data_IF_875854890201
#
_entry.id   IF_875854890201
#
_cell.length_a   1.000
_cell.length_b   1.000
_cell.length_c   1.000
_cell.angle_alpha   90.00
_cell.angle_beta   90.00
_cell.angle_gamma   90.00
#
_symmetry.space_group_name_H-M   'P 1'
#
loop_
_entity.id
_entity.type
_entity.pdbx_description
1 polymer ?
#
# COMPACT_ATOMS: atom_id res chain seq x y z
N UNK A 1 1.67 10.04 -36.23
CA UNK A 1 1.46 9.28 -34.60
C UNK A 1 1.52 10.10 -33.65
N UNK A 2 2.55 10.89 -33.49
CA UNK A 2 2.45 11.88 -32.14
C UNK A 2 1.81 12.94 -31.78
N UNK A 3 0.98 13.49 -32.59
CA UNK A 3 0.20 14.43 -32.65
C UNK A 3 -1.22 14.32 -31.88
N UNK A 4 -1.86 12.50 -32.84
CA UNK A 4 -2.94 12.12 -32.32
C UNK A 4 -2.88 11.71 -31.04
N UNK A 5 -1.50 10.95 -29.85
CA UNK A 5 -1.29 10.93 -28.77
C UNK A 5 -1.68 12.55 -28.21
N UNK A 6 -0.83 13.04 -28.57
CA UNK A 6 -1.26 14.50 -27.46
C UNK A 6 -2.64 15.22 -27.84
N UNK A 7 -3.18 14.86 -28.51
CA UNK A 7 -4.76 15.05 -28.91
C UNK A 7 -6.01 14.78 -27.68
N UNK A 8 -5.38 13.30 -27.52
CA UNK A 8 -6.42 12.31 -26.91
C UNK A 8 -6.74 12.83 -25.45
N UNK A 9 -5.68 13.53 -24.66
CA UNK A 9 -6.01 14.00 -23.29
C UNK A 9 -6.89 15.59 -23.77
N UNK A 10 -7.11 15.99 -24.61
CA UNK A 10 -8.30 17.24 -24.52
C UNK A 10 -9.81 17.00 -25.50
N UNK A 11 -9.42 15.46 -26.29
CA UNK A 11 -10.78 15.19 -26.77
C UNK A 11 -11.67 14.36 -25.18
N UNK A 12 -10.93 13.35 -24.46
CA UNK A 12 -11.44 13.14 -23.49
C UNK A 12 -11.46 13.77 -22.57
N UNK A 13 -11.08 15.36 -22.34
CA UNK A 13 -11.35 16.27 -20.98
C UNK A 13 -13.08 16.71 -21.87
N UNK A 14 -12.99 17.38 -23.21
CA UNK A 14 -14.16 17.35 -23.45
C UNK A 14 -15.24 16.59 -23.50
N UNK A 15 -15.20 15.61 -23.66
CA UNK A 15 -16.22 14.36 -23.86
C UNK A 15 -16.30 14.14 -22.37
N UNK A 16 -15.53 14.13 -21.50
CA UNK A 16 -16.12 14.30 -20.05
C UNK A 16 -16.55 14.96 -19.48
N UNK A 17 -16.45 16.13 -19.64
CA UNK A 17 -17.06 17.81 -19.37
C UNK A 17 -18.58 17.44 -19.55
N UNK A 18 -19.09 17.47 -21.05
CA UNK A 18 -20.04 17.17 -21.35
C UNK A 18 -21.79 15.90 -20.45
N UNK A 19 -20.81 15.08 -20.16
CA UNK A 19 -21.35 13.96 -19.42
C UNK A 19 -21.42 14.05 -17.95
N UNK A 20 -21.97 13.92 -17.20
CA UNK A 20 -21.89 14.02 -15.39
C UNK A 20 -21.42 12.54 -15.21
N UNK A 21 -21.94 11.28 -15.89
CA UNK A 21 -21.91 9.57 -16.22
C UNK A 21 -20.46 9.41 -16.60
N UNK A 22 -20.13 10.16 -17.25
CA UNK A 22 -18.35 9.87 -17.74
C UNK A 22 -17.78 10.32 -16.86
N UNK A 23 -17.99 11.37 -16.02
CA UNK A 23 -17.10 11.97 -14.86
C UNK A 23 -16.69 10.68 -14.01
N UNK A 24 -18.08 10.52 -13.64
CA UNK A 24 -18.15 8.90 -12.49
C UNK A 24 -17.29 8.25 -12.55
N UNK A 25 -17.22 7.88 -13.32
CA UNK A 25 -16.58 6.22 -14.52
C UNK A 25 -15.30 6.96 -14.46
N UNK A 26 -14.81 8.01 -14.71
CA UNK A 26 -13.67 8.18 -14.51
C UNK A 26 -12.79 8.43 -13.42
N UNK A 27 -13.83 9.07 -12.03
CA UNK A 27 -13.53 9.17 -11.15
C UNK A 27 -13.29 7.83 -10.41
N UNK A 28 -14.22 6.73 -10.36
CA UNK A 28 -14.07 5.44 -9.73
C UNK A 28 -12.66 5.12 -10.45
N UNK A 29 -12.35 5.19 -11.90
CA UNK A 29 -11.27 4.29 -12.66
C UNK A 29 -9.60 5.06 -11.94
N UNK A 30 -9.74 6.16 -11.41
CA UNK A 30 -8.81 6.97 -10.89
C UNK A 30 -8.59 6.42 -9.38
N UNK A 31 -9.63 6.17 -8.84
CA UNK A 31 -9.49 5.72 -7.51
C UNK A 31 -9.33 4.44 -7.65
N UNK A 32 -9.87 3.65 -8.03
CA UNK A 32 -9.42 1.76 -8.36
C UNK A 32 -7.94 1.78 -8.44
N UNK A 33 -7.26 2.63 -9.59
CA UNK A 33 -6.05 2.68 -10.09
C UNK A 33 -4.84 3.18 -8.77
N UNK A 34 -5.00 3.98 -8.24
CA UNK A 34 -4.09 4.75 -7.36
C UNK A 34 -4.65 4.16 -5.87
N UNK A 35 -5.73 4.00 -5.65
CA UNK A 35 -6.16 3.45 -3.91
C UNK A 35 -6.12 1.85 -4.03
N UNK A 36 -6.64 1.39 -5.46
CA UNK A 36 -6.45 -0.14 -5.20
C UNK A 36 -5.45 -0.66 -5.40
N UNK A 37 -5.16 -0.15 -7.10
CA UNK A 37 -3.94 -1.26 -7.25
C UNK A 37 -2.48 -0.57 -6.79
N UNK A 38 -2.14 0.69 -6.83
CA UNK A 38 -0.68 1.40 -6.78
C UNK A 38 -0.55 0.80 -5.17
N UNK A 39 -1.22 1.23 -4.30
CA UNK A 39 -1.67 1.03 -2.98
C UNK A 39 -1.02 -0.39 -2.18
N UNK A 40 -1.96 -0.99 -3.04
CA UNK A 40 -1.79 -2.83 -3.04
C UNK A 40 -0.04 -2.97 -3.29
N UNK A 41 0.36 -2.76 -4.46
CA UNK A 41 1.40 -2.93 -4.63
C UNK A 41 2.68 -2.40 -3.70
N UNK A 42 1.99 -1.04 -3.58
CA UNK A 42 3.40 -0.48 -2.25
C UNK A 42 3.40 -1.39 -1.15
N UNK A 43 2.01 -1.84 -0.64
CA UNK A 43 2.08 -2.46 1.10
C UNK A 43 2.40 -3.48 0.58
N UNK A 44 2.78 -4.38 -0.34
CA UNK A 44 3.23 -6.30 -0.57
C UNK A 44 4.83 -5.59 -0.91
N UNK A 45 5.19 -4.53 -1.49
CA UNK A 45 7.02 -4.66 -1.95
C UNK A 45 7.29 -4.21 -0.59
N UNK A 46 6.41 -3.16 0.11
CA UNK A 46 7.58 -2.97 1.19
C UNK A 46 7.90 -3.85 2.40
N UNK A 47 7.29 -4.45 2.10
CA UNK A 47 7.27 -6.22 3.58
C UNK A 47 8.37 -6.74 2.69
N UNK A 48 8.82 -6.60 1.63
CA UNK A 48 9.56 -7.49 1.26
C UNK A 48 10.67 -6.78 1.01
N UNK A 49 11.15 -5.60 0.78
CA UNK A 49 12.06 -4.89 0.20
C UNK A 49 12.49 -4.01 1.37
N UNK A 50 11.79 -3.46 2.24
CA UNK A 50 11.98 -2.55 3.24
C UNK A 50 13.22 -3.75 4.86
N UNK A 51 12.39 -4.96 4.92
CA UNK A 51 13.48 -5.85 5.69
C UNK A 51 14.59 -6.42 5.29
N UNK A 52 14.73 -6.54 3.62
CA UNK A 52 15.93 -6.67 3.63
C UNK A 52 16.67 -5.66 3.53
N UNK A 53 16.83 -4.43 3.13
CA UNK A 53 17.54 -3.29 3.13
C UNK A 53 18.43 -3.21 4.95
N UNK A 54 17.33 -3.12 5.82
CA UNK A 54 17.45 -2.87 7.22
C UNK A 54 18.59 -4.07 7.64
N UNK A 55 18.23 -5.36 7.21
CA UNK A 55 19.05 -6.94 7.40
C UNK A 55 20.17 -6.92 7.04
N UNK A 56 20.45 -6.08 5.39
CA UNK A 56 21.73 -6.01 5.01
C UNK A 56 22.66 -5.15 5.30
N UNK A 57 22.07 -3.70 5.55
CA UNK A 57 22.73 -2.79 7.00
C UNK A 57 23.20 -3.59 8.19
N UNK A 58 22.54 -4.36 8.77
CA UNK A 58 22.70 -4.98 9.61
C UNK A 58 23.10 -6.15 10.50
N UNK A 59 23.13 -7.25 9.16
CA UNK A 59 23.82 -8.43 9.57
C UNK A 59 24.65 -8.93 8.50
N UNK A 60 24.86 -8.12 7.68
CA UNK A 60 25.82 -8.47 6.15
C UNK A 60 27.25 -8.43 6.72
N UNK A 61 27.57 -7.89 7.76
CA UNK A 61 29.21 -8.53 8.07
C UNK A 61 29.39 -9.58 9.17
N UNK A 62 27.85 -9.85 9.63
CA UNK A 62 27.92 -11.02 10.88
C UNK A 62 27.32 -12.29 10.06
N UNK A 63 26.72 -12.20 9.01
CA UNK A 63 26.51 -13.77 7.74
C UNK A 63 28.37 -14.70 8.03
N UNK A 64 27.62 -15.98 7.85
CA UNK A 64 28.62 -17.02 8.12
C UNK A 64 29.55 -17.06 9.79
N UNK A 65 29.46 -16.01 10.80
CA UNK A 65 30.13 -15.91 11.87
C UNK A 65 29.24 -16.62 12.74
N UNK A 66 27.96 -16.17 13.04
CA UNK A 66 26.87 -16.23 14.19
C UNK A 66 25.56 -16.21 13.54
N UNK A 67 24.64 -16.66 14.35
CA UNK A 67 23.18 -17.04 13.75
C UNK A 67 22.43 -16.03 13.74
N UNK A 68 22.49 -15.42 12.53
CA UNK A 68 21.71 -13.94 12.23
C UNK A 68 20.06 -14.26 12.13
N UNK A 69 19.51 -13.46 12.45
CA UNK A 69 17.51 -13.45 12.20
C UNK A 69 17.06 -13.52 10.67
N UNK A 70 16.41 -14.11 9.81
CA UNK A 70 16.19 -13.63 9.00
C UNK A 70 15.37 -12.50 8.29
N UNK A 71 15.05 -11.77 6.93
CA UNK A 71 14.76 -10.80 7.01
C UNK A 71 13.35 -10.78 7.15
N UNK A 72 12.71 -11.99 6.88
CA UNK A 72 11.29 -11.82 7.16
C UNK A 72 10.58 -11.99 8.80
N UNK A 73 11.38 -11.90 9.57
CA UNK A 73 11.72 -12.44 11.21
C UNK A 73 11.90 -10.34 12.10
N UNK A 74 12.15 -9.52 10.84
CA UNK A 74 12.39 -8.08 11.44
C UNK A 74 10.71 -7.35 11.68
N UNK A 75 10.11 -7.84 10.98
CA UNK A 75 8.29 -7.72 11.04
C UNK A 75 7.31 -8.00 11.77
N UNK A 76 6.39 -7.10 12.37
CA UNK A 76 5.40 -8.10 13.00
C UNK A 76 4.57 -8.69 12.65
N UNK A 77 3.88 -10.23 12.13
CA UNK A 77 3.27 -11.18 11.52
C UNK A 77 2.43 -10.63 11.50
N UNK A 78 2.02 -10.00 13.14
CA UNK A 78 0.18 -9.95 13.52
C UNK A 78 -0.29 -8.50 12.96
N UNK A 79 0.45 -7.55 12.96
CA UNK A 79 0.48 -5.89 12.10
C UNK A 79 0.21 -5.87 10.60
N UNK A 80 1.00 -7.06 10.20
CA UNK A 80 1.27 -7.12 8.64
C UNK A 80 -0.33 -7.40 8.12
N UNK A 81 -0.75 -9.05 9.21
CA UNK A 81 -2.37 -9.16 8.91
C UNK A 81 -3.44 -8.21 8.89
N UNK A 82 -3.08 -7.23 10.41
CA UNK A 82 -4.34 -6.28 10.53
C UNK A 82 -4.26 -5.55 9.08
N UNK A 83 -2.79 -4.25 8.98
CA UNK A 83 -3.34 -3.66 7.90
C UNK A 83 -3.48 -4.41 6.44
N UNK A 84 -3.25 -5.61 6.57
CA UNK A 84 -4.05 -6.15 5.24
C UNK A 84 -5.29 -6.71 5.00
N UNK A 85 -6.07 -7.17 6.17
CA UNK A 85 -7.44 -7.11 6.51
C UNK A 85 -7.97 -5.87 5.97
N UNK A 86 -7.49 -5.06 7.05
CA UNK A 86 -7.90 -3.45 7.15
C UNK A 86 -8.23 -2.86 4.95
N UNK A 87 -7.00 -3.31 4.73
CA UNK A 87 -6.90 -2.83 3.41
C UNK A 87 -7.63 -3.76 2.11
N UNK A 88 -8.58 -4.66 2.92
CA UNK A 88 -9.10 -5.32 1.82
C UNK A 88 -10.69 -5.17 2.08
N UNK A 89 -10.90 -4.80 3.70
CA UNK A 89 -12.16 -4.16 3.99
C UNK A 89 -12.47 -2.69 3.16
N UNK A 90 -11.42 -2.06 3.47
CA UNK A 90 -10.81 -0.54 2.62
C UNK A 90 -11.62 -1.04 0.89
N UNK A 91 -11.27 -1.62 0.18
CA UNK A 91 -11.18 -2.26 -1.39
C UNK A 91 -12.81 -2.69 -0.91
N UNK A 92 -13.60 -3.61 -0.14
CA UNK A 92 -14.82 -3.98 -0.39
C UNK A 92 -16.32 -2.77 0.39
N UNK A 93 -15.33 -1.82 0.46
CA UNK A 93 -16.41 -0.96 1.22
C UNK A 93 -16.12 0.26 0.66
N UNK A 94 -15.17 0.96 0.00
CA UNK A 94 -14.89 1.86 -0.48
C UNK A 94 -15.00 2.04 -2.04
N UNK A 95 -15.22 0.73 -2.65
CA UNK A 95 -15.02 0.63 -4.19
C UNK A 95 -16.65 0.81 -4.57
N UNK A 96 -17.62 -0.30 -3.85
CA UNK A 96 -18.89 0.15 -3.69
C UNK A 96 -19.91 1.04 -3.56
N UNK A 97 -19.07 1.88 -2.51
CA UNK A 97 -19.32 3.31 -1.85
C UNK A 97 -19.23 4.03 -3.00
N UNK A 98 -17.85 3.92 -3.59
CA UNK A 98 -17.87 5.21 -5.04
C UNK A 98 -18.79 5.12 -5.89
N UNK A 99 -19.66 3.53 -6.03
CA UNK A 99 -20.38 2.92 -7.28
C UNK A 99 -21.87 3.49 -6.72
N UNK A 100 -22.26 3.25 -5.30
CA UNK A 100 -23.50 3.29 -4.86
C UNK A 100 -23.81 4.95 -4.55
N UNK A 101 -22.75 5.58 -4.43
CA UNK A 101 -22.54 7.08 -3.75
C UNK A 101 -23.22 7.09 -2.78
N UNK A 102 -22.89 6.20 -1.33
CA UNK A 102 -23.14 5.59 -0.67
C UNK A 102 -22.18 6.18 0.87
N UNK A 103 -22.15 7.46 1.38
CA UNK A 103 -21.38 8.01 2.01
C UNK A 103 -21.38 7.12 3.43
N UNK A 104 -22.07 6.57 3.80
CA UNK A 104 -21.90 5.68 5.32
C UNK A 104 -20.37 4.38 4.80
N UNK A 105 -21.26 3.73 3.74
CA UNK A 105 -19.48 2.78 2.62
C UNK A 105 -18.49 3.36 2.73
N UNK A 106 -18.66 4.94 2.03
CA UNK A 106 -17.30 5.73 2.07
C UNK A 106 -16.77 5.73 3.14
N UNK A 107 -17.30 6.08 4.00
CA UNK A 107 -16.88 6.50 5.72
C UNK A 107 -16.13 5.46 6.37
N UNK A 108 -16.87 4.48 6.22
CA UNK A 108 -16.37 3.01 6.74
C UNK A 108 -15.12 2.95 5.66
N UNK A 109 -14.65 2.51 4.55
CA UNK A 109 -13.95 2.19 3.62
C UNK A 109 -12.49 3.34 4.09
N UNK A 110 -12.62 4.74 4.65
CA UNK A 110 -11.74 5.69 4.90
C UNK A 110 -11.43 5.34 6.24
N UNK A 111 -12.18 4.85 7.19
CA UNK A 111 -11.81 4.34 8.76
C UNK A 111 -10.68 2.95 8.38
N UNK A 112 -11.27 2.06 7.57
CA UNK A 112 -10.72 1.06 7.14
C UNK A 112 -9.24 1.19 6.91
N UNK A 113 -9.13 2.35 5.80
CA UNK A 113 -7.47 2.86 5.38
C UNK A 113 -6.72 3.14 6.24
N UNK A 114 -7.44 4.31 7.05
CA UNK A 114 -6.98 5.07 8.27
C UNK A 114 -6.06 3.78 9.22
N UNK A 115 -6.71 2.76 9.59
CA UNK A 115 -5.88 2.03 10.59
C UNK A 115 -5.25 1.10 9.75
N UNK A 116 -5.43 0.91 8.10
CA UNK A 116 -4.57 0.03 7.07
C UNK A 116 -2.99 0.82 7.20
N UNK A 117 -2.88 2.51 7.53
CA UNK A 117 -2.06 3.37 7.47
C UNK A 117 -0.80 3.37 8.85
N UNK A 118 -2.25 3.87 10.05
CA UNK A 118 -1.32 3.00 11.10
C UNK A 118 -0.84 2.04 11.66
N UNK A 119 -1.15 1.11 11.08
CA UNK A 119 -0.35 -0.57 11.40
C UNK A 119 0.31 -0.47 10.50
N UNK A 120 0.47 -0.37 9.05
CA UNK A 120 1.63 0.23 8.13
C UNK A 120 3.04 1.11 8.91
N UNK A 121 2.59 1.94 9.17
CA UNK A 121 3.42 3.01 9.94
C UNK A 121 4.55 2.26 11.14
N UNK A 122 3.64 1.76 11.76
CA UNK A 122 3.89 1.26 13.04
C UNK A 122 4.73 -0.04 12.71
N UNK A 123 4.57 -0.84 11.53
CA UNK A 123 5.66 -1.65 11.25
C UNK A 123 6.75 -1.35 10.89
N UNK A 124 6.54 -0.31 9.67
CA UNK A 124 7.78 0.35 9.46
C UNK A 124 8.57 0.30 10.33
N UNK A 125 8.30 1.57 11.41
CA UNK A 125 8.86 1.66 12.46
C UNK A 125 9.66 0.38 13.34
N UNK A 126 9.36 -0.57 13.58
CA UNK A 126 9.37 -1.98 14.21
C UNK A 126 10.62 -2.11 13.23
N UNK A 127 10.59 -1.82 11.77
CA UNK A 127 11.63 -2.50 11.44
C UNK A 127 12.70 -1.54 10.87
N UNK A 128 12.32 -0.56 10.72
CA UNK A 128 13.50 0.58 10.83
C UNK A 128 14.44 1.04 12.06
N UNK A 129 13.47 0.83 13.29
CA UNK A 129 14.12 0.78 14.61
C UNK A 129 14.77 -0.62 15.45
N UNK A 130 14.60 -1.57 14.24
CA UNK A 130 15.21 -2.95 15.07
C UNK A 130 16.56 -2.66 15.56
N UNK A 131 16.77 -3.07 16.88
CA UNK A 131 18.17 -3.27 16.72
C UNK A 131 18.89 -4.65 17.29
N UNK A 132 20.13 -4.77 16.71
CA UNK A 132 20.57 -5.60 16.79
C UNK A 132 20.73 -6.42 17.85
N UNK A 133 19.94 -7.60 17.74
CA UNK A 133 20.05 -8.96 18.54
C UNK A 133 21.18 -9.88 17.96
N UNK A 134 22.17 -9.76 18.57
CA UNK A 134 23.40 -11.20 18.33
C UNK A 134 23.17 -11.79 19.29
N UNK A 135 22.36 -12.89 19.10
CA UNK A 135 22.24 -14.31 19.90
C UNK A 135 23.56 -14.80 19.84
N UNK A 136 24.38 -14.67 20.60
CA UNK A 136 25.40 -15.11 21.80
C UNK A 136 26.97 -14.01 21.57
N UNK A 137 27.32 -13.67 22.62
CA UNK A 137 28.79 -13.90 23.24
C UNK A 137 29.12 -15.57 23.60
N UNK A 138 29.64 -16.46 22.82
CA UNK A 138 30.35 -17.60 23.52
C UNK A 138 31.39 -17.11 24.59
#
# INVERSE_FOLDING_TARGET
MKVAVLTIPFIIYYHLKNNPVSIRYSLIYGVLLFMGWITALILGQTFKTLPFIVWVKHYEHLTGKLKTPMPSDLFKNSLLKIQSAGFIIFCLTFIPGCFFMSQPLLYAGIGALLVTAVMYLANVFIILFHKTKTYGKL
#
